data_IF_058743848851
#
_entry.id   IF_058743848851
#
_cell.length_a   1.000
_cell.length_b   1.000
_cell.length_c   1.000
_cell.angle_alpha   90.00
_cell.angle_beta   90.00
_cell.angle_gamma   90.00
#
_symmetry.space_group_name_H-M   'P 1'
#
loop_
_entity.id
_entity.type
_entity.pdbx_description
1 polymer ?
#
# COMPACT_ATOMS: atom_id res chain seq x y z
N UNK A 1 -0.26 6.53 -18.48
CA UNK A 1 -1.25 6.35 -19.36
C UNK A 1 -2.66 5.30 -18.41
N UNK A 2 -3.52 5.70 -18.45
CA UNK A 2 -4.33 5.27 -16.99
C UNK A 2 -5.16 3.73 -18.12
N UNK A 3 -5.21 2.85 -17.77
CA UNK A 3 -5.43 1.58 -18.10
C UNK A 3 -7.39 1.71 -18.51
N UNK A 4 -7.56 1.08 -20.01
CA UNK A 4 -9.45 1.51 -20.64
C UNK A 4 -9.95 0.83 -19.51
N UNK A 5 -11.18 0.85 -19.15
CA UNK A 5 -12.07 0.05 -18.25
C UNK A 5 -12.90 -0.97 -19.15
N UNK A 6 -12.86 -1.05 -20.11
CA UNK A 6 -12.73 -2.54 -20.94
C UNK A 6 -11.55 -3.59 -20.77
N UNK A 7 -10.79 -2.63 -20.75
CA UNK A 7 -9.68 -3.79 -20.59
C UNK A 7 -9.20 -4.33 -19.18
N UNK A 8 -9.56 -3.74 -18.66
CA UNK A 8 -9.87 -4.11 -17.02
C UNK A 8 -10.88 -5.39 -16.88
N UNK A 9 -11.83 -5.16 -17.35
CA UNK A 9 -13.34 -6.08 -17.29
C UNK A 9 -12.43 -7.40 -18.13
N UNK A 10 -12.04 -7.04 -19.27
CA UNK A 10 -11.16 -8.02 -19.95
C UNK A 10 -10.66 -9.18 -19.11
N UNK A 11 -9.27 -8.09 -18.21
CA UNK A 11 -8.47 -8.93 -17.09
C UNK A 11 -9.22 -9.46 -16.38
N UNK A 12 -10.06 -9.19 -15.78
CA UNK A 12 -11.30 -9.82 -14.53
C UNK A 12 -11.37 -11.03 -15.25
N UNK A 13 -12.33 -11.36 -16.30
CA UNK A 13 -13.02 -12.68 -17.01
C UNK A 13 -11.48 -13.76 -17.40
N UNK A 14 -10.96 -12.86 -17.91
CA UNK A 14 -9.84 -13.91 -18.72
C UNK A 14 -8.84 -14.43 -17.68
N UNK A 15 -8.49 -13.76 -16.47
CA UNK A 15 -7.68 -14.08 -15.44
C UNK A 15 -8.39 -14.79 -14.10
N UNK A 16 -9.51 -14.57 -13.74
CA UNK A 16 -10.26 -14.58 -12.64
C UNK A 16 -11.40 -15.36 -12.74
N UNK A 17 -12.27 -15.74 -13.87
CA UNK A 17 -13.21 -15.90 -14.53
C UNK A 17 -14.52 -15.33 -13.85
N UNK A 18 -13.98 -13.85 -13.36
CA UNK A 18 -15.33 -13.09 -12.99
C UNK A 18 -16.22 -12.24 -14.13
N UNK A 19 -16.95 -11.96 -13.91
CA UNK A 19 -18.03 -10.70 -14.65
C UNK A 19 -18.43 -9.99 -13.43
N UNK A 20 -18.75 -8.19 -13.85
CA UNK A 20 -19.38 -7.39 -12.61
C UNK A 20 -19.14 -6.23 -13.37
N UNK A 21 -19.27 -5.14 -12.49
CA UNK A 21 -19.17 -3.74 -12.57
C UNK A 21 -18.25 -3.21 -12.19
N UNK A 22 -17.70 -2.28 -12.69
CA UNK A 22 -16.16 -1.60 -12.39
C UNK A 22 -16.87 -0.20 -12.16
N UNK A 23 -15.95 0.06 -11.45
CA UNK A 23 -15.66 1.36 -10.64
C UNK A 23 -14.40 2.13 -10.28
N UNK A 24 -14.00 2.98 -11.02
CA UNK A 24 -12.76 3.21 -10.89
C UNK A 24 -12.46 4.18 -9.85
N UNK A 25 -11.26 4.04 -9.26
CA UNK A 25 -10.97 4.87 -7.72
C UNK A 25 -9.66 6.10 -8.23
N UNK A 26 -9.95 7.83 -7.65
CA UNK A 26 -9.05 8.01 -7.94
C UNK A 26 -8.23 7.82 -6.89
N UNK A 27 -6.75 7.79 -7.82
CA UNK A 27 -5.70 7.12 -7.03
C UNK A 27 -3.98 8.01 -7.23
N UNK A 28 -3.20 8.45 -6.52
CA UNK A 28 -2.19 9.17 -7.46
C UNK A 28 -1.02 8.00 -7.95
N UNK A 29 -1.25 6.97 -8.21
CA UNK A 29 -0.04 6.22 -8.83
C UNK A 29 -1.00 4.85 -9.30
N UNK A 30 -1.79 3.81 -8.88
CA UNK A 30 -1.92 2.66 -9.63
C UNK A 30 -3.18 3.05 -10.43
N UNK A 31 -4.05 2.61 -10.95
CA UNK A 31 -5.04 1.65 -11.94
C UNK A 31 -6.12 1.36 -10.74
N UNK A 32 -7.18 1.59 -9.79
CA UNK A 32 -7.69 0.93 -9.06
C UNK A 32 -8.97 1.04 -9.32
N UNK A 33 -9.46 -0.04 -9.10
CA UNK A 33 -11.32 -0.73 -9.75
C UNK A 33 -11.68 -1.53 -8.49
N UNK A 34 -12.90 -0.93 -7.95
CA UNK A 34 -13.73 -1.57 -7.36
C UNK A 34 -14.58 -1.98 -8.15
N UNK A 35 -14.63 -3.64 -8.38
CA UNK A 35 -15.21 -4.81 -8.85
C UNK A 35 -16.69 -5.30 -7.81
N UNK A 36 -18.01 -5.48 -8.96
CA UNK A 36 -18.79 -5.67 -7.95
C UNK A 36 -19.70 -6.63 -8.93
N UNK A 37 -19.04 -7.89 -8.15
CA UNK A 37 -19.97 -9.19 -9.18
C UNK A 37 -21.48 -9.58 -9.02
N UNK A 38 -21.95 -10.36 -10.37
CA UNK A 38 -23.39 -10.64 -10.18
C UNK A 38 -23.76 -10.89 -8.97
N UNK A 39 -23.47 -11.59 -8.18
CA UNK A 39 -23.41 -12.27 -6.61
C UNK A 39 -23.70 -11.29 -5.55
N UNK A 40 -23.19 -10.42 -6.00
CA UNK A 40 -22.50 -9.05 -4.95
C UNK A 40 -21.63 -9.16 -4.23
N UNK A 41 -20.45 -9.81 -4.05
CA UNK A 41 -19.45 -9.80 -3.88
C UNK A 41 -18.63 -8.75 -4.36
N UNK A 42 -17.76 -8.14 -3.33
CA UNK A 42 -17.20 -7.06 -3.82
C UNK A 42 -14.90 -6.92 -4.08
N UNK A 43 -14.45 -6.51 -4.62
CA UNK A 43 -12.67 -7.13 -5.03
C UNK A 43 -12.29 -6.06 -5.54
N UNK A 44 -11.07 -5.37 -5.15
CA UNK A 44 -10.28 -4.41 -5.54
C UNK A 44 -9.50 -4.74 -6.78
N UNK A 45 -9.19 -4.56 -8.35
CA UNK A 45 -8.49 -5.15 -8.98
C UNK A 45 -7.49 -3.51 -9.31
N UNK A 46 -6.10 -4.11 -8.56
CA UNK A 46 -5.05 -3.23 -8.72
C UNK A 46 -4.01 -3.41 -9.90
N UNK A 47 -4.21 -2.68 -10.79
CA UNK A 47 -2.80 -2.85 -12.20
C UNK A 47 -1.78 -1.66 -11.29
N UNK A 48 -0.74 -2.31 -10.97
CA UNK A 48 0.18 -1.49 -10.69
C UNK A 48 0.99 -0.19 -11.47
N UNK A 49 1.13 1.01 -10.99
CA UNK A 49 2.23 1.93 -11.65
C UNK A 49 3.35 1.04 -12.61
N UNK A 50 3.95 1.80 -13.81
CA UNK A 50 4.60 0.88 -14.36
C UNK A 50 6.00 1.21 -13.81
N UNK A 51 6.20 2.19 -13.14
CA UNK A 51 7.78 2.39 -12.54
C UNK A 51 7.38 1.46 -10.92
N UNK A 52 6.28 0.89 -10.75
CA UNK A 52 6.59 0.04 -9.48
C UNK A 52 7.46 -1.18 -9.77
N UNK A 53 8.53 -1.39 -8.96
CA UNK A 53 9.13 -3.07 -8.89
C UNK A 53 8.17 -3.98 -8.70
N UNK A 54 8.36 -5.08 -9.41
CA UNK A 54 7.61 -6.05 -9.16
C UNK A 54 7.84 -6.73 -7.72
N UNK A 55 9.24 -6.45 -7.18
CA UNK A 55 9.31 -7.06 -5.97
C UNK A 55 8.80 -6.10 -5.15
N UNK A 56 8.07 -4.79 -4.90
CA UNK A 56 7.85 -3.91 -4.06
C UNK A 56 6.11 -4.65 -4.38
N UNK A 57 5.28 -4.82 -5.26
CA UNK A 57 4.07 -5.74 -5.13
C UNK A 57 3.94 -6.69 -4.88
N UNK A 58 5.14 -7.98 -4.61
CA UNK A 58 5.78 -9.14 -4.35
C UNK A 58 6.26 -9.30 -2.50
N UNK A 59 6.20 -7.95 -2.23
CA UNK A 59 7.01 -7.63 -0.85
C UNK A 59 4.89 -6.80 -0.33
N UNK A 60 4.22 -7.00 -1.13
CA UNK A 60 2.88 -6.30 -0.18
C UNK A 60 2.26 -7.51 -0.14
N UNK A 61 1.73 -8.49 -1.35
CA UNK A 61 1.44 -9.33 -1.79
C UNK A 61 1.56 -11.09 -0.06
N UNK A 62 3.18 -11.01 -0.41
CA UNK A 62 3.58 -11.44 0.77
C UNK A 62 3.35 -11.33 1.85
N UNK A 63 3.22 -10.13 2.60
CA UNK A 63 2.65 -9.50 3.84
C UNK A 63 1.84 -9.64 4.08
N UNK A 64 0.85 -9.69 2.95
CA UNK A 64 -0.74 -9.78 3.14
C UNK A 64 -1.55 -11.51 3.72
N UNK A 65 -0.30 -12.06 2.39
CA UNK A 65 -0.58 -13.40 3.04
C UNK A 65 0.33 -14.04 4.24
N UNK A 66 1.15 -13.59 4.80
CA UNK A 66 2.19 -13.96 6.10
C UNK A 66 0.72 -13.21 7.18
N UNK A 67 0.23 -11.79 7.27
CA UNK A 67 -0.71 -11.55 8.34
C UNK A 67 -2.14 -12.42 8.50
N UNK A 68 -2.26 -12.84 6.86
CA UNK A 68 -3.37 -13.91 7.14
C UNK A 68 -3.32 -15.37 8.13
N UNK A 69 -2.00 -15.91 7.76
CA UNK A 69 -1.60 -17.03 8.63
C UNK A 69 -1.68 -16.40 10.12
N UNK A 70 -1.26 -15.32 10.66
CA UNK A 70 -0.95 -14.68 11.68
C UNK A 70 -2.02 -14.36 12.52
N UNK A 71 -3.10 -14.05 11.77
CA UNK A 71 -4.06 -13.28 12.39
C UNK A 71 -5.58 -13.23 11.05
N UNK A 72 -6.10 -14.20 11.00
CA UNK A 72 -6.70 -14.48 9.76
C UNK A 72 -8.11 -13.51 10.09
N UNK A 73 -8.33 -13.21 11.17
CA UNK A 73 -9.41 -12.36 11.95
C UNK A 73 -9.88 -10.79 11.67
N UNK A 74 -7.97 -10.71 10.94
CA UNK A 74 -7.62 -9.03 11.23
C UNK A 74 -8.46 -8.25 9.67
N UNK A 75 -8.87 -6.99 10.02
CA UNK A 75 -9.61 -6.92 8.76
C UNK A 75 -8.59 -6.10 8.19
N UNK A 76 -7.95 -7.35 7.02
CA UNK A 76 -7.18 -6.65 5.81
C UNK A 76 -7.28 -6.82 4.72
N UNK A 77 -6.90 -6.63 4.11
CA UNK A 77 -7.04 -7.43 2.64
C UNK A 77 -7.00 -8.58 2.30
N UNK A 78 -7.19 -9.42 1.65
CA UNK A 78 -7.19 -10.85 1.08
C UNK A 78 -6.55 -10.78 -0.81
N UNK A 79 -5.67 -11.69 -0.82
CA UNK A 79 -5.36 -11.66 -1.92
C UNK A 79 -6.45 -12.95 -2.61
N UNK A 80 -6.95 -12.26 -4.07
CA UNK A 80 -7.71 -13.72 -4.49
C UNK A 80 -6.93 -13.97 -5.73
N UNK A 81 -6.74 -15.36 -5.77
CA UNK A 81 -5.59 -15.68 -7.24
C UNK A 81 -6.41 -15.82 -8.47
N UNK A 82 -5.93 -16.17 -9.44
CA UNK A 82 -6.10 -15.94 -10.39
C UNK A 82 -6.49 -17.50 -11.05
N UNK A 83 -7.73 -17.88 -11.84
CA UNK A 83 -8.06 -19.36 -11.93
C UNK A 83 -6.70 -20.68 -11.98
N UNK A 84 -5.49 -20.03 -12.69
CA UNK A 84 -4.49 -20.53 -12.90
C UNK A 84 -3.55 -20.78 -11.26
N UNK A 85 -4.02 -20.05 -10.02
CA UNK A 85 -3.44 -20.00 -9.09
C UNK A 85 -1.93 -18.82 -8.75
N UNK A 86 -2.06 -18.21 -9.36
CA UNK A 86 -1.11 -16.78 -9.38
C UNK A 86 -2.02 -15.52 -9.11
N UNK A 87 -1.20 -14.94 -7.74
CA UNK A 87 -1.59 -13.92 -7.16
C UNK A 87 -0.74 -12.54 -7.56
N UNK A 88 -0.09 -12.96 -8.51
CA UNK A 88 0.87 -11.24 -9.18
C UNK A 88 0.91 -11.85 -10.58
N UNK A 89 0.10 -11.28 -11.49
CA UNK A 89 0.89 -11.67 -13.12
C UNK A 89 1.23 -10.22 -13.97
N UNK A 90 1.73 -10.15 -14.70
CA UNK A 90 2.13 -8.84 -15.46
C UNK A 90 1.35 -8.83 -16.66
N UNK A 91 0.90 -7.75 -17.22
CA UNK A 91 0.70 -7.26 -18.26
C UNK A 91 1.31 -6.76 -19.36
N UNK A 92 1.51 -6.72 -20.36
CA UNK A 92 1.92 -4.61 -21.11
C UNK A 92 0.76 -4.71 -21.69
N UNK A 93 0.90 -3.43 -20.97
CA UNK A 93 -0.17 -2.13 -21.48
C UNK A 93 0.25 -1.65 -22.81
N UNK A 94 -0.84 -0.68 -23.14
CA UNK A 94 -1.20 0.19 -24.50
C UNK A 94 0.72 0.99 -24.85
N UNK A 95 0.66 0.90 -24.45
CA UNK A 95 2.41 2.14 -24.64
C UNK A 95 3.24 0.90 -24.40
N UNK A 96 3.12 -0.30 -24.55
CA UNK A 96 4.41 -1.22 -23.76
C UNK A 96 4.91 -1.60 -22.83
N UNK A 97 4.50 -0.73 -22.00
CA UNK A 97 5.09 -0.96 -20.31
C UNK A 97 4.90 -1.84 -19.96
N UNK A 98 5.52 -2.45 -19.04
CA UNK A 98 4.98 -3.72 -18.18
C UNK A 98 4.60 -3.15 -16.93
N UNK A 99 3.24 -4.06 -16.44
CA UNK A 99 2.64 -4.10 -15.29
C UNK A 99 2.24 -4.41 -14.41
N UNK A 100 2.07 -4.77 -13.07
CA UNK A 100 1.65 -5.87 -12.51
C UNK A 100 0.45 -5.67 -12.03
N UNK A 101 -0.55 -6.69 -12.15
CA UNK A 101 -1.87 -6.65 -11.80
C UNK A 101 -2.25 -7.66 -10.08
N UNK A 102 -3.11 -7.43 -10.05
CA UNK A 102 -3.44 -8.50 -8.56
C UNK A 102 -4.86 -7.91 -8.02
N UNK A 103 -5.23 -8.89 -7.45
CA UNK A 103 -7.14 -8.84 -7.33
C UNK A 103 -6.98 -9.13 -5.45
N UNK A 104 -7.73 -7.94 -4.55
CA UNK A 104 -7.70 -8.33 -3.44
C UNK A 104 -9.50 -8.22 -3.25
N UNK A 105 -9.56 -9.09 -2.00
CA UNK A 105 -11.10 -8.54 -1.05
C UNK A 105 -11.16 -7.24 -1.00
N UNK A 106 -12.83 -6.74 -1.22
CA UNK A 106 -13.05 -5.08 -0.94
C UNK A 106 -12.98 -5.29 0.84
N UNK A 107 -12.79 -4.63 1.18
CA UNK A 107 -13.15 -4.26 2.95
C UNK A 107 -14.96 -3.26 2.95
N UNK A 108 -15.60 -3.45 3.46
CA UNK A 108 -16.35 -3.20 4.20
C UNK A 108 -16.29 -2.21 4.93
N UNK A 109 -16.83 -0.76 5.35
CA UNK A 109 -16.78 0.19 6.04
C UNK A 109 -17.67 1.44 5.70
N UNK A 110 -16.97 2.08 6.45
CA UNK A 110 -17.01 3.38 6.06
C UNK A 110 -15.99 4.07 6.42
N UNK A 111 -15.12 5.25 5.50
CA UNK A 111 -14.13 5.96 5.73
C UNK A 111 -14.01 6.57 6.92
N UNK A 112 -12.54 6.35 7.39
CA UNK A 112 -12.63 7.38 8.71
C UNK A 112 -12.60 8.86 8.69
N UNK A 113 -12.05 9.55 7.29
CA UNK A 113 -12.53 11.16 7.21
C UNK A 113 -14.10 11.13 6.71
N UNK A 114 -14.77 10.19 6.70
CA UNK A 114 -16.39 10.86 6.56
C UNK A 114 -17.27 10.06 7.80
N UNK A 115 -16.35 10.06 8.86
CA UNK A 115 -16.51 9.65 10.34
C UNK A 115 -16.49 10.46 11.35
N UNK A 116 -17.10 10.43 12.64
CA UNK A 116 -16.17 11.86 13.54
C UNK A 116 -16.02 10.57 14.50
N UNK A 117 -15.06 10.92 14.84
CA UNK A 117 -13.67 9.87 15.77
C UNK A 117 -13.95 10.34 17.06
N UNK A 118 -15.08 9.18 17.78
CA UNK A 118 -15.21 9.08 19.51
C UNK A 118 -14.17 8.61 20.20
N UNK A 119 -14.13 8.75 21.35
CA UNK A 119 -13.26 7.99 22.21
C UNK A 119 -12.88 6.44 22.06
N UNK A 120 -14.35 5.86 22.04
CA UNK A 120 -14.62 4.32 21.43
C UNK A 120 -14.05 4.07 20.13
N UNK A 121 -14.33 4.76 19.06
CA UNK A 121 -13.56 4.48 17.79
C UNK A 121 -12.00 4.84 18.04
N UNK A 122 -11.12 5.67 18.54
CA UNK A 122 -9.95 5.73 18.84
C UNK A 122 -9.17 4.90 19.25
N UNK A 123 -9.98 4.13 20.56
CA UNK A 123 -9.03 2.65 20.99
C UNK A 123 -9.57 1.71 20.10
N UNK A 124 -10.45 1.28 19.21
CA UNK A 124 -10.89 0.34 18.48
C UNK A 124 -9.41 0.31 17.95
N UNK A 125 -9.11 1.52 16.68
CA UNK A 125 -8.54 1.76 16.03
C UNK A 125 -6.94 1.29 16.50
N UNK A 126 -6.75 2.18 17.79
CA UNK A 126 -5.11 1.76 18.82
C UNK A 126 -5.16 0.21 19.11
N UNK A 127 -6.28 -0.44 19.09
CA UNK A 127 -6.22 -1.88 19.57
C UNK A 127 -6.18 -2.85 17.69
N UNK A 128 -6.25 -1.99 16.61
CA UNK A 128 -6.36 -2.62 15.47
C UNK A 128 -4.96 -2.50 15.20
N UNK A 129 -4.50 -1.33 15.09
CA UNK A 129 -2.78 -1.24 14.63
C UNK A 129 -2.06 -2.11 15.67
N UNK A 130 -2.23 -2.60 16.92
CA UNK A 130 -1.48 -3.37 17.98
C UNK A 130 -1.79 -4.61 17.12
N UNK A 131 -3.28 -5.15 17.15
CA UNK A 131 -2.85 -6.49 16.32
C UNK A 131 -1.92 -6.67 14.93
N UNK A 132 -2.20 -5.94 14.21
CA UNK A 132 -1.41 -5.78 13.13
C UNK A 132 -0.15 -5.65 12.74
N UNK A 133 0.41 -4.70 13.86
CA UNK A 133 2.17 -4.74 14.42
C UNK A 133 2.21 -6.32 15.28
N UNK A 134 1.44 -6.92 15.96
CA UNK A 134 2.03 -8.53 15.99
C UNK A 134 1.94 -9.11 14.93
N UNK A 135 0.73 -9.52 14.16
CA UNK A 135 0.82 -10.22 13.00
C UNK A 135 1.76 -10.11 12.13
N UNK A 136 2.21 -9.12 11.88
CA UNK A 136 3.50 -8.42 10.72
C UNK A 136 4.85 -8.98 11.61
N UNK A 137 4.95 -9.27 12.91
CA UNK A 137 5.98 -9.31 13.61
C UNK A 137 7.07 -10.89 13.14
N UNK A 138 7.89 -10.74 13.19
CA UNK A 138 8.78 -11.44 12.56
C UNK A 138 8.19 -12.05 10.49
N UNK A 139 8.27 -11.17 9.75
CA UNK A 139 8.00 -11.36 8.52
C UNK A 139 9.22 -10.20 8.55
N UNK A 140 10.10 -11.33 7.53
CA UNK A 140 11.06 -10.77 6.54
C UNK A 140 10.79 -10.76 4.57
N UNK A 141 11.39 -9.89 4.02
CA UNK A 141 11.34 -10.45 2.54
C UNK A 141 12.57 -9.31 1.84
N UNK A 142 12.84 -10.01 1.02
CA UNK A 142 14.14 -9.45 0.13
C UNK A 142 14.01 -7.67 0.02
N UNK A 143 12.69 -6.94 -0.12
CA UNK A 143 12.51 -5.85 -0.73
C UNK A 143 12.03 -5.08 0.71
N UNK A 144 12.40 -5.29 2.16
CA UNK A 144 12.15 -4.76 3.43
C UNK A 144 13.03 -3.82 3.47
N UNK A 145 14.00 -3.70 3.09
CA UNK A 145 15.25 -2.77 3.12
C UNK A 145 15.19 -1.82 1.96
N UNK A 146 13.92 -1.70 1.32
CA UNK A 146 13.73 -0.79 -0.06
C UNK A 146 13.98 0.97 1.00
N UNK A 147 14.44 1.60 -0.62
CA UNK A 147 14.03 3.48 0.28
C UNK A 147 12.55 3.65 0.10
N UNK A 148 11.86 3.96 0.83
CA UNK A 148 10.90 4.72 0.77
C UNK A 148 10.80 5.78 1.35
N UNK A 149 10.43 7.22 0.75
CA UNK A 149 10.21 8.49 0.99
C UNK A 149 9.63 8.87 2.04
N UNK A 150 8.84 8.05 2.46
CA UNK A 150 7.44 8.59 3.96
C UNK A 150 8.57 7.65 5.15
N UNK A 151 9.62 7.01 4.87
CA UNK A 151 10.78 6.56 6.28
C UNK A 151 11.16 7.60 7.01
N UNK A 152 11.23 7.70 7.96
CA UNK A 152 11.97 8.48 8.92
C UNK A 152 13.52 8.47 8.50
N UNK A 153 14.24 7.00 8.67
CA UNK A 153 15.20 6.70 8.21
C UNK A 153 16.00 7.27 7.49
N UNK A 154 15.44 7.86 6.23
CA UNK A 154 15.71 8.63 5.07
C UNK A 154 15.17 9.86 5.02
N UNK A 155 15.18 10.55 6.35
CA UNK A 155 15.09 11.87 6.34
C UNK A 155 16.03 12.67 6.08
N UNK A 156 17.33 12.23 6.00
CA UNK A 156 18.25 13.10 5.73
C UNK A 156 18.84 13.10 4.32
N UNK A 157 18.24 12.20 3.37
CA UNK A 157 18.27 12.42 2.18
C UNK A 157 17.66 13.59 1.72
N UNK A 158 16.91 13.90 2.51
CA UNK A 158 15.53 15.21 2.05
C UNK A 158 16.58 16.70 1.73
N UNK A 159 17.45 16.73 2.80
CA UNK A 159 18.37 17.96 2.95
C UNK A 159 18.43 18.72 2.08
N UNK A 160 18.90 18.39 0.49
CA UNK A 160 18.92 19.14 -0.20
C UNK A 160 17.87 19.65 -0.98
N UNK A 161 16.69 19.21 -0.60
CA UNK A 161 15.21 19.69 -0.82
C UNK A 161 15.25 21.32 0.31
N UNK A 162 16.02 21.37 0.63
CA UNK A 162 16.11 23.12 1.81
C UNK A 162 16.17 24.13 0.52
N UNK A 163 17.13 23.70 -0.45
CA UNK A 163 17.07 24.80 -1.38
C UNK A 163 15.78 25.13 -2.21
N UNK A 164 15.05 24.29 -2.39
CA UNK A 164 13.71 24.66 -3.20
C UNK A 164 12.37 25.55 -2.30
N UNK A 165 13.07 25.44 -1.00
CA UNK A 165 12.41 26.06 0.16
C UNK A 165 12.39 27.77 0.27
N UNK A 166 11.69 28.57 -0.74
CA UNK A 166 11.69 29.88 -0.97
C UNK A 166 11.96 30.83 0.62
N UNK A 167 10.75 30.56 1.67
CA UNK A 167 10.91 31.03 2.90
C UNK A 167 11.92 30.54 3.78
N UNK A 168 12.70 32.23 3.93
CA UNK A 168 13.76 31.96 5.11
C UNK A 168 13.18 31.30 6.04
N UNK A 169 12.05 31.59 6.74
CA UNK A 169 11.97 31.63 8.28
C UNK A 169 11.33 29.89 8.23
N UNK A 170 10.66 29.30 7.15
CA UNK A 170 10.51 27.82 6.88
C UNK A 170 11.64 27.04 7.14
N UNK A 171 12.36 27.22 5.74
CA UNK A 171 13.99 26.90 5.55
C UNK A 171 14.70 26.58 6.83
N UNK A 172 14.78 27.70 7.99
CA UNK A 172 15.53 27.48 8.72
C UNK A 172 14.80 26.68 9.58
N UNK A 173 13.45 26.89 9.75
CA UNK A 173 12.94 25.53 10.58
C UNK A 173 13.17 24.43 10.19
N UNK A 174 13.19 23.77 9.04
CA UNK A 174 13.27 22.37 8.43
C UNK A 174 14.87 22.05 8.68
N UNK A 175 15.87 23.41 8.90
CA UNK A 175 17.19 23.11 8.94
C UNK A 175 17.64 22.77 10.15
N UNK A 176 16.64 23.05 11.06
CA UNK A 176 17.00 22.81 12.65
C UNK A 176 16.17 21.56 12.99
N UNK A 177 15.63 21.30 12.14
CA UNK A 177 14.73 19.91 12.11
C UNK A 177 15.62 19.05 11.91
N UNK A 178 16.12 19.04 10.66
CA UNK A 178 16.95 18.15 10.42
C UNK A 178 18.61 17.84 11.45
N UNK A 179 18.67 19.06 11.95
CA UNK A 179 20.08 18.75 13.00
C UNK A 179 19.71 18.00 14.24
N UNK A 180 18.22 18.36 14.16
CA UNK A 180 18.09 17.60 15.69
C UNK A 180 17.50 16.39 15.14
N UNK A 181 17.69 16.28 13.96
CA UNK A 181 17.41 14.34 13.63
C UNK A 181 19.18 13.84 13.54
N UNK A 182 19.48 14.89 13.18
CA UNK A 182 21.32 13.90 13.28
C UNK A 182 21.59 13.94 14.75
N UNK A 183 21.30 13.89 15.67
CA UNK A 183 21.41 14.10 16.84
C UNK A 183 21.02 12.38 17.32
N UNK A 184 19.60 12.08 17.07
CA UNK A 184 18.86 10.96 16.85
C UNK A 184 19.49 9.60 16.19
N UNK A 185 19.51 10.11 14.83
CA UNK A 185 20.10 9.23 14.12
C UNK A 185 20.34 8.04 14.52
N UNK A 186 21.73 8.14 15.63
CA UNK A 186 22.49 6.66 16.01
C UNK A 186 21.31 5.75 16.63
N UNK A 187 20.55 6.83 17.63
CA UNK A 187 19.45 5.86 18.60
C UNK A 187 18.53 5.32 17.51
N UNK A 188 18.39 6.19 16.81
CA UNK A 188 16.87 5.01 15.71
C UNK A 188 17.57 4.32 14.99
N UNK A 189 18.50 4.45 14.42
CA UNK A 189 19.46 2.82 13.95
C UNK A 189 18.99 2.42 14.86
N UNK A 190 19.52 1.98 16.32
CA UNK A 190 19.32 0.91 17.42
C UNK A 190 18.54 0.42 17.18
N UNK A 191 17.45 0.92 17.32
CA UNK A 191 16.14 0.83 17.31
C UNK A 191 15.50 -0.42 16.74
N UNK A 192 14.74 -1.74 17.48
CA UNK A 192 14.12 -2.39 17.06
C UNK A 192 13.20 -2.24 15.88
N UNK A 193 13.54 -2.48 14.28
CA UNK A 193 12.94 -2.80 13.10
C UNK A 193 11.82 -3.72 12.97
N UNK A 194 11.08 -3.39 12.12
CA UNK A 194 9.95 -4.56 11.30
C UNK A 194 8.76 -3.69 10.72
N UNK A 195 8.15 -4.35 9.96
CA UNK A 195 7.41 -3.94 9.14
C UNK A 195 6.12 -3.85 9.54
N UNK A 196 5.66 -2.01 9.29
CA UNK A 196 5.17 -1.07 9.69
C UNK A 196 4.14 -0.82 8.75
N UNK A 197 2.63 -0.34 9.16
CA UNK A 197 1.79 0.13 7.88
C UNK A 197 2.03 1.54 7.40
N UNK A 198 2.79 2.20 8.14
CA UNK A 198 3.38 4.04 8.07
C UNK A 198 2.14 4.44 7.31
N UNK A 199 1.08 4.53 7.34
CA UNK A 199 0.11 5.98 6.95
C UNK A 199 -1.19 5.79 7.74
#
# INVERSE_FOLDING_TARGET
VQMPEESAIRLLKDRYGMTGALKRFDTEKDDTFRVTTEDGRRFILKVANPDEPFTEIDFQNSLLRYVETRDPTLPVPRINDTEDGVDIFQIKDVDGSQRCVRLLTFLEGTPLDETQSDKTGRVQIGKMLARLRYATEGFTHEAEDRYYGWDVQHLLTLEHLLDEVDDYTQRQALSQGLERFRHIEVKLRQCRKHVLHND
#
